data_IF_862482429457
#
_entry.id   IF_862482429457
#
_cell.length_a   1.000
_cell.length_b   1.000
_cell.length_c   1.000
_cell.angle_alpha   90.00
_cell.angle_beta   90.00
_cell.angle_gamma   90.00
#
_symmetry.space_group_name_H-M   'P 1'
#
loop_
_entity.id
_entity.type
_entity.pdbx_description
1 polymer ?
#
# COMPACT_ATOMS: atom_id res chain seq x y z
N UNK A 1 0.88 -5.86 -30.24
CA UNK A 1 2.13 -7.02 -29.81
C UNK A 1 1.86 -7.45 -28.66
N UNK A 2 1.88 -8.77 -27.93
CA UNK A 2 1.89 -9.35 -26.70
C UNK A 2 2.81 -8.92 -26.18
N UNK A 3 2.79 -8.22 -25.16
CA UNK A 3 3.83 -7.74 -24.53
C UNK A 3 4.80 -9.18 -23.59
N UNK A 4 5.69 -9.20 -23.57
CA UNK A 4 6.67 -10.44 -22.98
C UNK A 4 6.06 -10.47 -21.55
N UNK A 5 6.03 -11.58 -20.60
CA UNK A 5 5.27 -12.07 -19.64
C UNK A 5 6.12 -11.45 -18.67
N UNK A 6 7.83 -11.16 -18.51
CA UNK A 6 8.08 -10.17 -17.58
C UNK A 6 7.73 -8.66 -17.52
N UNK A 7 7.31 -8.23 -18.55
CA UNK A 7 6.85 -6.87 -18.99
C UNK A 7 5.29 -6.76 -18.06
N UNK A 8 5.74 -5.14 -16.96
CA UNK A 8 4.36 -5.36 -16.43
C UNK A 8 3.72 -4.49 -17.24
N UNK A 9 2.11 -5.05 -16.75
CA UNK A 9 0.68 -3.91 -17.81
C UNK A 9 0.65 -3.01 -17.04
N UNK A 10 0.72 -2.89 -15.90
CA UNK A 10 0.73 -1.36 -15.17
C UNK A 10 1.90 -0.71 -14.33
N UNK A 11 1.97 0.83 -14.34
CA UNK A 11 2.56 1.24 -13.12
C UNK A 11 2.14 1.90 -12.23
N UNK A 12 2.63 1.51 -11.16
CA UNK A 12 1.39 2.75 -9.65
C UNK A 12 2.41 3.93 -8.89
N UNK A 13 1.97 4.71 -8.76
CA UNK A 13 2.01 6.00 -7.98
C UNK A 13 1.69 6.36 -6.97
N UNK A 14 1.86 6.34 -5.52
CA UNK A 14 0.92 6.51 -4.38
C UNK A 14 1.63 7.17 -3.91
N UNK A 15 0.86 8.45 -3.20
CA UNK A 15 1.23 8.95 -2.31
C UNK A 15 0.78 9.16 -0.49
N UNK A 16 0.86 8.94 0.08
CA UNK A 16 0.32 8.39 1.81
C UNK A 16 0.09 7.32 1.98
N UNK A 17 -0.94 7.12 2.56
CA UNK A 17 -1.08 5.63 3.44
C UNK A 17 0.16 4.62 3.93
N UNK A 18 -0.70 3.57 4.58
CA UNK A 18 0.43 2.76 4.84
C UNK A 18 1.52 1.70 4.84
N UNK A 19 2.25 2.88 3.80
CA UNK A 19 3.48 2.24 2.99
C UNK A 19 4.07 3.26 2.85
N UNK A 20 4.38 4.52 3.13
CA UNK A 20 5.28 5.32 3.01
C UNK A 20 4.68 6.71 2.46
N UNK A 21 5.62 7.96 2.35
CA UNK A 21 4.95 9.27 1.64
C UNK A 21 4.86 9.18 0.65
N UNK A 22 5.76 8.72 -0.44
CA UNK A 22 5.33 8.25 -1.39
C UNK A 22 5.98 6.91 -1.96
N UNK A 23 5.33 6.37 -2.50
CA UNK A 23 5.42 5.01 -3.08
C UNK A 23 5.56 4.82 -4.76
N UNK A 24 6.05 4.01 -5.32
CA UNK A 24 6.60 3.79 -6.70
C UNK A 24 6.05 2.46 -6.84
N UNK A 25 5.72 1.68 -8.23
CA UNK A 25 5.58 0.10 -7.98
C UNK A 25 5.32 -0.27 -9.66
N UNK A 26 5.38 -1.41 -9.54
CA UNK A 26 5.05 -2.06 -10.84
C UNK A 26 4.44 -3.34 -10.66
N UNK A 27 3.07 -3.45 -11.67
CA UNK A 27 2.17 -4.98 -11.49
C UNK A 27 2.10 -5.19 -12.56
N UNK A 28 1.32 -6.17 -12.37
CA UNK A 28 0.12 -6.97 -13.31
C UNK A 28 -1.11 -7.28 -12.93
N UNK A 29 -2.13 -7.45 -14.10
CA UNK A 29 -3.49 -7.21 -14.23
C UNK A 29 -3.39 -8.68 -14.60
N UNK A 30 -3.87 -9.91 -13.93
CA UNK A 30 -4.40 -11.13 -14.24
C UNK A 30 -5.71 -11.24 -14.14
N UNK A 31 -6.66 -12.39 -14.19
CA UNK A 31 -7.48 -12.57 -14.64
C UNK A 31 -8.65 -12.80 -13.45
N UNK A 32 -9.93 -12.10 -13.22
CA UNK A 32 -10.92 -11.72 -12.55
C UNK A 32 -10.74 -10.27 -12.01
N UNK A 33 -9.66 -9.56 -12.11
CA UNK A 33 -9.83 -8.34 -11.57
C UNK A 33 -8.42 -8.71 -10.26
N UNK A 34 -7.58 -9.63 -10.61
CA UNK A 34 -6.88 -9.24 -9.45
C UNK A 34 -5.36 -8.74 -10.21
N UNK A 35 -5.09 -8.04 -9.06
CA UNK A 35 -3.55 -7.22 -9.74
C UNK A 35 -2.69 -7.12 -8.53
N UNK A 36 -1.62 -8.26 -8.29
CA UNK A 36 -0.71 -7.87 -7.88
C UNK A 36 0.01 -6.96 -8.36
N UNK A 37 0.89 -5.83 -7.04
CA UNK A 37 1.54 -5.03 -7.47
C UNK A 37 2.87 -5.00 -6.29
N UNK A 38 4.25 -4.71 -6.65
CA UNK A 38 5.30 -4.55 -5.74
C UNK A 38 5.26 -3.47 -6.33
N UNK A 39 5.61 -2.38 -4.70
CA UNK A 39 5.60 -0.90 -4.54
C UNK A 39 6.58 -0.72 -3.50
N UNK A 40 7.78 0.15 -3.74
CA UNK A 40 8.75 0.87 -3.52
C UNK A 40 8.21 2.39 -2.45
N UNK A 41 8.09 2.29 -1.15
CA UNK A 41 7.69 3.49 -0.42
C UNK A 41 9.43 3.66 0.13
N UNK A 42 9.33 5.22 -0.22
CA UNK A 42 10.12 5.97 0.41
C UNK A 42 9.49 6.90 1.32
N UNK A 43 9.84 6.94 3.08
CA UNK A 43 9.17 7.98 4.18
C UNK A 43 10.85 8.98 4.27
N UNK A 44 10.61 9.96 4.22
CA UNK A 44 12.08 10.98 4.19
C UNK A 44 11.42 11.75 5.92
N UNK A 45 12.58 12.35 6.08
CA UNK A 45 12.34 13.29 7.78
C UNK A 45 11.76 14.46 7.73
N UNK A 46 11.59 14.93 6.48
CA UNK A 46 11.09 16.32 6.28
C UNK A 46 9.43 16.05 6.41
N UNK A 47 8.56 15.16 6.16
CA UNK A 47 7.44 14.86 5.93
C UNK A 47 6.55 13.99 6.84
N UNK A 48 7.21 12.85 7.70
CA UNK A 48 6.53 12.06 8.34
C UNK A 48 7.01 12.05 9.79
N UNK A 49 7.13 13.38 10.40
CA UNK A 49 7.38 13.74 11.71
C UNK A 49 8.40 12.28 12.96
N UNK A 50 9.15 11.62 11.89
CA UNK A 50 10.00 10.39 12.24
C UNK A 50 11.54 11.27 12.02
N UNK A 51 12.25 10.99 12.97
CA UNK A 51 13.58 11.37 12.78
C UNK A 51 14.16 10.52 11.52
N UNK A 52 14.16 9.78 11.13
CA UNK A 52 14.66 8.09 10.20
C UNK A 52 14.09 8.34 9.05
N UNK A 53 14.86 7.64 7.94
CA UNK A 53 14.24 7.34 6.64
C UNK A 53 13.84 6.22 6.46
N UNK A 54 12.99 6.04 6.11
CA UNK A 54 12.56 3.99 6.32
C UNK A 54 12.33 4.36 4.90
N UNK A 55 12.88 2.59 4.43
CA UNK A 55 11.97 2.21 2.54
C UNK A 55 11.37 1.04 2.87
N UNK A 56 10.49 1.22 2.42
CA UNK A 56 9.34 0.36 2.18
C UNK A 56 9.26 -0.54 1.13
N UNK A 57 9.62 -2.14 1.12
CA UNK A 57 8.92 -3.30 0.20
C UNK A 57 7.41 -3.36 0.47
N UNK A 58 6.46 -2.86 -0.54
CA UNK A 58 5.00 -3.23 -0.19
C UNK A 58 4.50 -4.90 -1.30
N UNK A 59 4.17 -5.74 -1.15
CA UNK A 59 3.41 -6.06 -1.97
C UNK A 59 1.93 -6.55 -1.85
N UNK A 60 1.46 -5.40 -2.99
CA UNK A 60 0.24 -5.14 -2.84
C UNK A 60 -1.18 -6.17 -3.39
N UNK A 61 -1.58 -6.97 -3.24
CA UNK A 61 -2.69 -7.95 -3.65
C UNK A 61 -4.06 -6.54 -3.90
N UNK A 62 -4.44 -6.50 -4.99
CA UNK A 62 -5.51 -5.80 -5.10
C UNK A 62 -6.67 -6.74 -5.82
N UNK A 63 -7.52 -6.23 -5.63
CA UNK A 63 -8.92 -7.18 -6.43
C UNK A 63 -9.88 -6.17 -6.44
N UNK A 64 -10.38 -5.97 -7.71
CA UNK A 64 -11.93 -5.29 -8.09
C UNK A 64 -12.78 -6.02 -7.84
N UNK A 65 -13.76 -5.09 -7.18
CA UNK A 65 -14.68 -5.62 -6.41
C UNK A 65 -16.10 -5.68 -7.25
N UNK A 66 -15.75 -5.17 -8.56
CA UNK A 66 -16.73 -5.10 -9.75
C UNK A 66 -16.13 -5.55 -11.04
N UNK A 67 -16.60 -6.37 -11.99
CA UNK A 67 -16.14 -6.69 -13.36
C UNK A 67 -16.66 -5.82 -14.05
N UNK A 68 -17.62 -4.85 -14.35
CA UNK A 68 -17.58 -3.73 -15.46
C UNK A 68 -17.41 -2.38 -14.24
N UNK A 69 -16.72 -1.17 -14.67
CA UNK A 69 -17.00 0.09 -13.91
C UNK A 69 -17.78 0.47 -13.53
N UNK A 70 -18.46 1.01 -12.27
CA UNK A 70 -19.75 1.64 -11.72
C UNK A 70 -20.02 2.98 -12.71
N UNK A 71 -20.84 3.28 -13.35
CA UNK A 71 -20.98 4.38 -14.22
C UNK A 71 -20.08 4.56 -15.38
N UNK A 72 -19.55 3.16 -15.47
CA UNK A 72 -18.36 3.79 -16.69
C UNK A 72 -17.19 3.94 -16.58
N UNK A 73 -17.25 4.46 -15.75
CA UNK A 73 -15.39 4.98 -15.02
C UNK A 73 -15.02 4.69 -13.49
N UNK A 74 -15.91 4.42 -12.85
CA UNK A 74 -15.61 4.26 -11.49
C UNK A 74 -15.48 2.49 -10.41
N UNK A 75 -14.53 1.95 -10.45
CA UNK A 75 -14.36 1.07 -9.74
C UNK A 75 -14.14 0.76 -8.65
N UNK A 76 -14.58 -0.28 -7.54
CA UNK A 76 -14.73 -0.22 -6.01
C UNK A 76 -13.57 -1.49 -6.10
N UNK A 77 -12.72 -0.72 -4.95
CA UNK A 77 -11.29 -1.59 -5.13
C UNK A 77 -11.10 -2.37 -3.46
N UNK A 78 -10.70 -3.46 -3.06
CA UNK A 78 -10.50 -3.95 -2.38
C UNK A 78 -9.20 -5.30 -2.22
N UNK A 79 -8.30 -5.22 -0.98
CA UNK A 79 -7.13 -6.13 -0.94
C UNK A 79 -6.54 -6.40 0.29
N UNK A 80 -5.53 -6.42 0.11
CA UNK A 80 -4.24 -6.50 1.46
C UNK A 80 -3.05 -6.78 0.74
N UNK A 81 -2.05 -5.38 1.68
CA UNK A 81 -0.97 -4.96 1.22
C UNK A 81 -0.17 -5.99 2.30
N UNK A 82 1.06 -6.59 1.84
CA UNK A 82 2.19 -6.97 2.73
C UNK A 82 3.28 -6.17 3.05
N UNK A 83 3.64 -5.33 3.67
CA UNK A 83 4.70 -3.99 3.88
C UNK A 83 5.93 -4.67 4.81
N UNK A 84 7.08 -4.61 4.02
CA UNK A 84 8.14 -5.02 4.61
C UNK A 84 9.01 -3.65 5.04
N UNK A 85 8.95 -3.13 5.85
CA UNK A 85 9.93 -1.99 6.32
C UNK A 85 11.30 -2.09 6.76
N UNK A 86 12.19 -1.68 5.97
CA UNK A 86 13.52 -1.74 5.83
C UNK A 86 14.10 -0.37 6.03
N UNK A 87 14.55 -0.29 8.02
CA UNK A 87 15.17 0.77 8.24
C UNK A 87 16.51 0.24 9.21
N UNK A 88 17.58 1.14 8.84
CA UNK A 88 19.13 1.33 9.04
C UNK A 88 19.09 1.43 10.51
N UNK A 89 18.34 2.46 11.59
CA UNK A 89 18.08 3.25 12.25
C UNK A 89 17.57 2.74 13.93
N UNK A 90 17.22 1.51 14.24
CA UNK A 90 16.26 0.66 14.79
C UNK A 90 17.32 0.49 16.41
N UNK A 91 18.12 1.51 16.66
CA UNK A 91 19.34 1.38 17.85
C UNK A 91 19.96 0.72 17.78
N UNK A 92 21.60 0.67 17.45
CA UNK A 92 22.56 0.01 17.65
C UNK A 92 22.97 -0.59 19.05
N UNK A 93 22.01 -0.18 20.23
CA UNK A 93 22.16 -0.54 21.13
C UNK A 93 20.70 0.04 22.35
N UNK A 94 20.00 -1.65 22.05
CA UNK A 94 18.86 -2.22 23.21
C UNK A 94 20.26 -1.23 24.11
N UNK A 95 18.73 -0.93 25.36
CA UNK A 95 19.07 -0.58 26.40
C UNK A 95 18.78 -1.78 27.11
N UNK A 96 19.64 -2.44 28.63
CA UNK A 96 19.67 -4.05 28.64
C UNK A 96 18.34 -4.69 29.33
N UNK A 97 17.52 -4.04 28.91
CA UNK A 97 15.97 -4.83 29.44
C UNK A 97 15.30 -5.24 28.26
N UNK A 98 15.57 -5.66 27.17
CA UNK A 98 14.49 -6.02 26.00
C UNK A 98 15.61 -6.78 25.27
N UNK A 99 14.72 -8.24 25.14
CA UNK A 99 15.45 -9.35 25.07
C UNK A 99 15.46 -9.08 23.18
N UNK A 100 16.61 -9.82 22.89
CA UNK A 100 17.12 -9.46 21.19
C UNK A 100 16.00 -10.10 19.82
N UNK A 101 14.64 -10.99 20.67
CA UNK A 101 14.53 -11.42 19.78
C UNK A 101 12.83 -10.91 19.17
N UNK A 102 12.66 -9.81 20.02
CA UNK A 102 11.25 -8.79 20.33
C UNK A 102 11.31 -7.99 18.61
N UNK A 103 12.24 -7.63 18.05
CA UNK A 103 11.71 -7.01 16.32
C UNK A 103 11.94 -7.67 15.48
N UNK A 104 12.19 -9.15 15.02
CA UNK A 104 11.71 -9.74 13.94
C UNK A 104 10.53 -9.37 13.74
N UNK A 105 9.72 -9.38 14.48
CA UNK A 105 8.14 -9.52 13.93
C UNK A 105 7.59 -8.00 13.31
N UNK A 106 8.41 -7.08 13.78
CA UNK A 106 7.93 -5.58 13.97
C UNK A 106 8.35 -5.06 12.35
N UNK A 107 8.78 -6.05 11.60
CA UNK A 107 9.27 -5.04 10.22
C UNK A 107 8.36 -5.84 9.19
N UNK A 108 7.24 -6.86 9.35
CA UNK A 108 6.62 -7.38 7.99
C UNK A 108 5.02 -6.98 8.93
N UNK A 109 4.35 -5.70 7.96
CA UNK A 109 3.01 -5.22 8.23
C UNK A 109 2.19 -5.76 7.86
N UNK A 110 1.10 -6.32 8.35
CA UNK A 110 -0.39 -6.53 6.94
C UNK A 110 -0.96 -5.49 7.10
N UNK A 111 -1.42 -5.19 6.04
CA UNK A 111 -2.44 -3.60 5.84
C UNK A 111 -3.55 -3.73 4.99
N UNK A 112 -4.54 -4.47 5.30
CA UNK A 112 -6.12 -4.36 4.47
C UNK A 112 -6.36 -3.26 4.07
N UNK A 113 -6.98 -3.20 2.49
CA UNK A 113 -7.10 -1.80 2.31
C UNK A 113 -8.72 -2.01 1.66
N UNK A 114 -9.44 -1.05 1.09
CA UNK A 114 -10.71 -0.63 0.16
C UNK A 114 -10.78 0.86 -0.06
N UNK A 115 -11.40 1.06 -1.30
CA UNK A 115 -11.44 2.25 -1.53
C UNK A 115 -11.76 2.06 -3.32
N UNK A 116 -11.92 2.80 -4.29
CA UNK A 116 -12.32 3.47 -5.72
C UNK A 116 -10.97 3.68 -6.61
N UNK A 117 -10.96 3.58 -7.78
CA UNK A 117 -10.26 3.93 -8.77
C UNK A 117 -11.16 4.88 -9.83
N UNK A 118 -11.04 5.85 -10.58
CA UNK A 118 -11.65 6.05 -11.89
C UNK A 118 -10.22 6.25 -12.91
N UNK A 119 -11.07 5.47 -13.93
CA UNK A 119 -10.38 5.05 -15.02
C UNK A 119 -11.14 6.20 -15.93
N UNK A 120 -9.64 6.89 -16.60
CA UNK A 120 -9.64 7.87 -17.86
C UNK A 120 -8.85 7.14 -18.96
N UNK A 121 -9.66 6.67 -20.05
CA UNK A 121 -8.81 6.66 -21.25
C UNK A 121 -8.25 7.24 -21.69
N UNK A 122 -6.81 7.84 -21.84
CA UNK A 122 -6.07 8.47 -22.74
C UNK A 122 -5.45 8.01 -23.56
N UNK A 123 -5.75 8.19 -25.04
CA UNK A 123 -5.58 7.96 -26.24
C UNK A 123 -4.85 5.81 -26.18
N UNK A 124 -3.67 5.61 -26.32
CA UNK A 124 -3.44 4.06 -26.29
C UNK A 124 -3.66 3.61 -25.10
N UNK A 125 -3.38 4.25 -23.61
CA UNK A 125 -3.43 3.84 -22.39
C UNK A 125 -4.73 4.08 -21.57
N UNK A 126 -4.71 3.78 -20.40
CA UNK A 126 -5.93 4.06 -19.48
C UNK A 126 -4.96 4.43 -18.32
N UNK A 127 -5.57 6.15 -17.88
CA UNK A 127 -5.00 6.63 -16.39
C UNK A 127 -6.15 6.38 -15.28
N UNK A 128 -5.54 5.60 -14.53
CA UNK A 128 -6.65 5.21 -13.04
C UNK A 128 -5.86 6.20 -12.22
N UNK A 129 -7.13 7.04 -11.57
CA UNK A 129 -6.76 7.42 -10.30
C UNK A 129 -7.88 7.28 -9.40
N UNK A 130 -7.00 6.63 -8.20
CA UNK A 130 -7.47 5.78 -6.91
C UNK A 130 -7.30 6.65 -5.86
N UNK A 131 -8.33 6.17 -4.94
CA UNK A 131 -7.91 6.78 -3.40
C UNK A 131 -8.46 5.21 -2.68
N UNK A 132 -7.62 5.33 -1.70
CA UNK A 132 -7.68 4.04 -0.58
C UNK A 132 -7.78 4.42 0.69
N UNK A 133 -8.73 3.59 1.55
CA UNK A 133 -8.32 3.67 3.34
C UNK A 133 -8.00 2.45 3.16
N UNK A 134 -6.76 2.39 3.92
CA UNK A 134 -5.61 1.34 4.74
C UNK A 134 -5.59 1.17 6.14
N UNK A 135 -5.90 0.48 6.75
CA UNK A 135 -5.14 0.01 8.13
C UNK A 135 -4.31 -0.65 8.35
N UNK A 136 -3.34 -0.69 9.03
CA UNK A 136 -1.93 -1.67 9.66
C UNK A 136 -2.85 -2.47 10.41
N UNK A 137 -2.04 -3.96 11.03
CA UNK A 137 -2.62 -5.38 11.64
C UNK A 137 -2.19 -4.25 12.95
N UNK A 138 -1.32 -3.50 13.45
CA UNK A 138 -1.56 -3.50 14.72
C UNK A 138 -2.00 -2.26 15.63
N UNK A 139 -2.84 -1.61 14.43
CA UNK A 139 -3.66 -0.84 14.59
C UNK A 139 -4.99 -1.76 14.95
N UNK A 140 -5.40 -2.54 13.62
CA UNK A 140 -6.18 -3.38 14.52
C UNK A 140 -6.67 -4.38 15.34
N UNK A 141 -5.11 -4.54 16.02
CA UNK A 141 -4.70 -5.58 16.62
C UNK A 141 -5.53 -4.75 18.28
N UNK A 142 -4.86 -3.26 18.31
CA UNK A 142 -5.30 -2.69 19.08
C UNK A 142 -6.75 -2.17 19.18
N UNK A 143 -7.20 -1.94 18.66
CA UNK A 143 -9.09 -2.02 18.11
C UNK A 143 -9.66 -2.84 18.64
N UNK A 144 -9.49 -4.10 18.54
CA UNK A 144 -9.39 -5.36 18.96
C UNK A 144 -9.55 -5.37 20.54
N UNK A 145 -8.26 -5.16 20.64
CA UNK A 145 -7.59 -5.49 22.13
C UNK A 145 -8.37 -3.93 23.38
N UNK A 146 -8.40 -3.16 22.51
CA UNK A 146 -8.82 -1.53 23.89
C UNK A 146 -10.23 -1.04 22.90
N UNK A 147 -10.94 -0.47 23.55
CA UNK A 147 -12.28 0.35 23.50
C UNK A 147 -11.66 1.78 23.51
N UNK A 148 -10.20 1.91 23.67
CA UNK A 148 -9.95 3.12 23.31
C UNK A 148 -9.58 3.84 22.11
N UNK A 149 -9.37 2.90 21.27
CA UNK A 149 -9.08 3.99 20.16
C UNK A 149 -10.27 3.81 18.67
N UNK A 150 -10.79 4.62 18.44
CA UNK A 150 -12.38 5.35 18.08
C UNK A 150 -11.85 4.64 16.28
N UNK A 151 -13.12 3.99 15.78
CA UNK A 151 -13.42 3.75 14.53
C UNK A 151 -12.16 4.65 13.65
N UNK A 152 -12.75 6.08 14.03
CA UNK A 152 -12.01 6.81 12.61
C UNK A 152 -10.48 7.32 12.74
N UNK A 153 -9.76 6.87 14.00
CA UNK A 153 -8.30 6.81 13.91
C UNK A 153 -7.57 5.91 13.57
N UNK A 154 -7.98 4.71 12.83
CA UNK A 154 -7.63 3.75 12.20
C UNK A 154 -7.23 4.01 11.10
N UNK A 155 -7.89 4.59 10.12
CA UNK A 155 -8.01 4.76 8.95
C UNK A 155 -6.82 5.86 8.05
N UNK A 156 -5.53 5.32 7.38
CA UNK A 156 -4.88 5.89 6.58
C UNK A 156 -5.48 5.83 4.76
N UNK A 157 -5.70 6.98 4.87
CA UNK A 157 -5.89 7.72 3.85
C UNK A 157 -4.76 7.80 2.64
N UNK A 158 -4.90 6.88 1.56
CA UNK A 158 -3.81 7.46 0.43
C UNK A 158 -4.52 7.74 -0.80
N UNK A 159 -3.30 8.23 -1.83
CA UNK A 159 -4.42 8.79 -3.19
C UNK A 159 -3.14 7.93 -4.00
N UNK A 160 -3.73 7.93 -5.22
CA UNK A 160 -2.22 7.32 -6.34
C UNK A 160 -2.77 7.52 -7.82
N UNK A 161 -2.31 7.13 -8.26
CA UNK A 161 -2.26 7.28 -9.64
C UNK A 161 -1.50 5.53 -10.14
N UNK A 162 -2.36 5.13 -11.50
CA UNK A 162 -2.25 3.78 -11.73
C UNK A 162 -1.98 4.16 -13.50
N UNK A 163 -1.48 4.38 -13.85
CA UNK A 163 -0.96 3.87 -15.72
C UNK A 163 -0.81 2.73 -16.04
N UNK A 164 -2.15 2.40 -16.87
CA UNK A 164 -2.10 0.91 -17.57
C UNK A 164 -1.43 0.89 -18.42
N UNK A 165 -1.02 0.37 -19.16
CA UNK A 165 0.02 0.10 -20.88
C UNK A 165 -0.89 -0.97 -21.98
#
# INVERSE_FOLDING_TARGET
MKPYWFAPTQFKFQYAGSIGFISIGAGYQLRHGYQPTLLYGFLDNNFGGSNVTVHTISLKNRFNLSEKPILGFFTPIAGISVNWGITHNTFKRLPPHYRENYYFQNKVHLSPFWGGEFQIPIAQNTLGIYFEFSTLDAYLLEFVRTDFVRWNDVWSLGLGMTLYL
#
